data_IF_548743799493
#
_entry.id   IF_548743799493
#
_cell.length_a   1.000
_cell.length_b   1.000
_cell.length_c   1.000
_cell.angle_alpha   90.00
_cell.angle_beta   90.00
_cell.angle_gamma   90.00
#
_symmetry.space_group_name_H-M   'P 1'
#
loop_
_entity.id
_entity.type
_entity.pdbx_description
1 polymer ?
#
# COMPACT_ATOMS: atom_id res chain seq x y z
N UNK A 1 -7.34 -11.54 -8.32
CA UNK A 1 -7.23 -10.89 -7.14
C UNK A 1 -6.40 -9.46 -7.84
N UNK A 2 -6.62 -8.10 -8.27
CA UNK A 2 -5.55 -7.20 -8.44
C UNK A 2 -4.76 -7.32 -7.52
N UNK A 3 -3.21 -7.41 -7.71
CA UNK A 3 -1.98 -7.17 -6.98
C UNK A 3 -1.43 -6.00 -7.57
N UNK A 4 -1.13 -4.70 -7.46
CA UNK A 4 -0.44 -3.94 -7.99
C UNK A 4 1.29 -3.90 -7.11
N UNK A 5 1.74 -3.58 -8.26
CA UNK A 5 3.18 -3.57 -7.80
C UNK A 5 4.01 -2.60 -8.74
N UNK A 6 4.66 -1.65 -7.61
CA UNK A 6 5.50 -0.72 -8.35
C UNK A 6 7.14 -1.00 -8.01
N UNK A 7 8.07 -0.02 -8.84
CA UNK A 7 9.05 0.17 -8.30
C UNK A 7 8.96 1.75 -8.24
N UNK A 8 9.61 1.98 -6.99
CA UNK A 8 9.96 3.28 -6.38
C UNK A 8 11.39 3.45 -6.00
N UNK A 9 11.87 4.61 -6.29
CA UNK A 9 12.93 5.67 -6.21
C UNK A 9 12.75 6.92 -5.86
N UNK A 10 13.22 7.22 -4.62
CA UNK A 10 13.25 8.53 -3.86
C UNK A 10 14.80 8.96 -3.72
N UNK A 11 15.60 8.46 -4.40
CA UNK A 11 17.10 8.81 -4.10
C UNK A 11 17.15 10.64 -4.66
N UNK A 12 16.29 11.25 -5.30
CA UNK A 12 16.54 12.33 -5.36
C UNK A 12 14.93 13.26 -5.52
N UNK A 13 13.85 12.49 -5.60
CA UNK A 13 12.66 12.93 -5.57
C UNK A 13 11.69 12.36 -5.17
N UNK A 14 10.44 12.83 -4.02
CA UNK A 14 9.50 12.41 -3.51
C UNK A 14 8.66 11.24 -4.44
N UNK A 15 8.20 10.31 -3.73
CA UNK A 15 7.75 8.94 -4.40
C UNK A 15 6.22 9.48 -3.77
N UNK A 16 5.16 9.51 -4.26
CA UNK A 16 3.69 9.50 -3.86
C UNK A 16 2.76 8.26 -4.63
N UNK A 17 2.44 7.26 -3.83
CA UNK A 17 1.67 5.97 -3.92
C UNK A 17 -0.05 6.95 -3.85
N UNK A 18 -1.03 6.77 -4.94
CA UNK A 18 -2.03 6.67 -5.39
C UNK A 18 -2.85 5.63 -5.61
N UNK A 19 -3.79 5.56 -3.98
CA UNK A 19 -4.89 4.21 -4.15
C UNK A 19 -5.98 4.97 -4.02
N UNK A 20 -6.83 4.16 -5.29
CA UNK A 20 -8.25 4.29 -5.49
C UNK A 20 -8.80 3.25 -5.55
N UNK A 21 -10.11 3.06 -4.31
CA UNK A 21 -11.23 2.39 -4.25
C UNK A 21 -12.39 2.23 -5.47
N UNK A 22 -12.04 1.59 -6.75
CA UNK A 22 -13.35 1.86 -8.08
C UNK A 22 -14.25 0.78 -7.69
N UNK A 23 -14.52 -0.13 -6.85
CA UNK A 23 -15.59 -0.53 -5.81
C UNK A 23 -16.54 0.41 -5.57
N UNK A 24 -17.66 0.40 -5.51
CA UNK A 24 -19.36 0.45 -5.12
C UNK A 24 -19.57 0.08 -3.32
N UNK A 25 -18.37 -0.36 -3.15
CA UNK A 25 -18.37 -0.56 -1.38
C UNK A 25 -16.82 -0.52 -0.91
N UNK A 26 -17.08 -0.61 0.70
CA UNK A 26 -15.76 -0.26 1.58
C UNK A 26 -14.86 -1.38 1.23
N UNK A 27 -13.57 -0.84 0.80
CA UNK A 27 -12.47 -1.53 0.77
C UNK A 27 -11.45 -1.79 1.24
N UNK A 28 -10.77 -3.11 1.77
CA UNK A 28 -9.92 -2.83 2.42
C UNK A 28 -8.80 -3.08 2.00
N UNK A 29 -7.63 -2.96 2.20
CA UNK A 29 -5.89 -3.43 1.70
C UNK A 29 -4.67 -3.09 2.20
N UNK A 30 -3.74 -3.36 2.16
CA UNK A 30 -2.45 -3.82 2.79
C UNK A 30 -1.31 -3.45 1.99
N UNK A 31 -0.37 -2.44 2.57
CA UNK A 31 0.03 -2.14 1.58
C UNK A 31 1.88 -2.40 2.22
N UNK A 32 2.65 -2.62 1.38
CA UNK A 32 3.84 -3.56 1.93
C UNK A 32 5.03 -2.59 0.97
N UNK A 33 5.97 -1.78 1.90
CA UNK A 33 7.17 -1.39 0.92
C UNK A 33 8.47 -2.73 1.49
N UNK A 34 8.81 -2.73 0.01
CA UNK A 34 10.63 -3.35 0.51
C UNK A 34 11.53 -2.40 0.01
N UNK A 35 12.94 -2.78 0.73
CA UNK A 35 14.25 -1.82 0.25
C UNK A 35 14.90 -2.63 -0.70
N UNK A 36 15.37 -2.25 -1.33
CA UNK A 36 16.16 -2.97 -2.50
C UNK A 36 17.24 -3.94 -2.23
N UNK A 37 17.39 -4.19 -1.23
CA UNK A 37 17.72 -5.68 -0.58
C UNK A 37 16.88 -6.61 -0.45
N UNK A 38 15.49 -6.61 -0.70
CA UNK A 38 14.19 -7.21 -0.25
C UNK A 38 13.63 -7.11 0.79
N UNK A 39 14.09 -6.83 2.26
CA UNK A 39 13.75 -5.96 3.41
C UNK A 39 12.66 -5.37 3.71
N UNK A 40 11.67 -5.71 3.87
CA UNK A 40 10.42 -5.12 4.31
C UNK A 40 10.77 -4.20 5.30
N UNK A 41 10.58 -2.92 4.76
CA UNK A 41 10.83 -1.14 5.14
C UNK A 41 9.55 -0.83 6.21
N UNK A 42 8.58 -1.02 5.76
CA UNK A 42 6.85 -0.66 5.94
C UNK A 42 5.94 -1.16 5.63
N UNK A 43 4.88 -1.44 6.15
CA UNK A 43 3.70 -1.95 6.19
C UNK A 43 1.98 -1.02 7.00
N UNK A 44 1.31 -1.09 6.13
CA UNK A 44 -0.21 -0.67 7.00
C UNK A 44 -1.43 -1.52 6.00
N UNK A 45 -2.09 -1.69 6.65
CA UNK A 45 -3.66 -2.11 6.22
C UNK A 45 -4.57 -0.55 6.69
N UNK A 46 -5.16 0.16 5.38
CA UNK A 46 -6.24 0.56 5.50
C UNK A 46 -7.21 0.40 4.61
N UNK A 47 -8.39 1.43 5.20
CA UNK A 47 -9.88 0.70 4.21
C UNK A 47 -10.22 2.32 3.55
N UNK A 48 -10.70 2.41 2.53
CA UNK A 48 -11.15 3.44 1.70
C UNK A 48 -12.61 2.98 1.54
N UNK A 49 -13.19 4.15 1.61
CA UNK A 49 -14.91 4.22 1.73
C UNK A 49 -15.21 4.01 -0.12
N UNK A 50 -16.20 3.34 -1.16
CA UNK A 50 -16.47 3.79 -1.88
C UNK A 50 -15.86 4.70 -3.00
N UNK A 51 -15.29 4.31 -4.08
CA UNK A 51 -14.54 5.60 -4.91
C UNK A 51 -14.14 6.88 -4.16
N UNK A 52 -13.35 6.29 -2.85
CA UNK A 52 -12.37 7.42 -2.64
C UNK A 52 -10.92 6.72 -3.09
N UNK A 53 -10.18 7.70 -3.19
CA UNK A 53 -8.45 8.48 -3.14
C UNK A 53 -8.41 8.16 -2.09
N UNK A 54 -6.69 7.76 -1.90
CA UNK A 54 -5.81 8.19 -1.04
C UNK A 54 -4.46 8.57 -1.68
N UNK A 55 -3.75 9.16 -1.27
CA UNK A 55 -2.53 9.54 -1.42
C UNK A 55 -1.30 9.85 -0.29
N UNK A 56 -0.24 8.66 -0.67
CA UNK A 56 0.80 8.44 0.52
C UNK A 56 1.92 8.79 0.13
N UNK A 57 2.73 9.57 0.73
CA UNK A 57 3.96 9.94 0.56
C UNK A 57 5.45 8.93 1.06
N UNK A 58 5.28 7.71 0.28
CA UNK A 58 6.25 6.71 0.80
C UNK A 58 7.13 7.47 1.47
N UNK A 59 8.32 8.61 1.20
CA UNK A 59 9.03 9.77 2.07
C UNK A 59 8.60 9.79 3.24
N UNK A 60 7.58 10.06 4.00
CA UNK A 60 7.01 10.10 5.13
C UNK A 60 6.35 9.01 6.13
N UNK A 61 6.47 7.85 5.30
CA UNK A 61 6.55 6.63 5.91
C UNK A 61 7.96 5.88 6.03
N UNK A 62 8.76 5.94 5.59
CA UNK A 62 10.36 5.25 5.83
C UNK A 62 11.14 6.27 6.65
N UNK A 63 11.96 5.30 7.43
CA UNK A 63 12.79 6.34 8.27
C UNK A 63 14.12 6.82 6.76
N UNK A 64 14.79 8.25 7.10
CA UNK A 64 15.75 8.60 6.52
C UNK A 64 16.72 7.79 5.80
N UNK A 65 17.24 6.66 6.65
CA UNK A 65 18.24 6.10 5.96
C UNK A 65 17.73 4.79 5.17
N UNK A 66 16.51 4.60 5.11
CA UNK A 66 15.60 3.51 3.81
C UNK A 66 15.13 4.40 2.94
N UNK A 67 15.26 5.48 2.54
CA UNK A 67 14.75 6.24 1.46
C UNK A 67 15.64 6.08 0.19
N UNK A 68 16.02 5.39 -0.49
CA UNK A 68 16.82 5.05 -1.67
C UNK A 68 15.76 4.70 -2.70
N UNK A 69 15.43 3.34 -2.97
CA UNK A 69 14.76 2.64 -3.61
C UNK A 69 14.10 1.78 -3.14
N UNK A 70 13.14 1.02 -3.65
CA UNK A 70 12.56 -0.63 -3.78
C UNK A 70 11.26 -0.77 -4.27
N UNK A 71 10.53 -1.20 -3.65
CA UNK A 71 9.08 -2.50 -4.00
C UNK A 71 7.81 -2.07 -3.10
N UNK A 72 6.79 -0.84 -4.02
CA UNK A 72 5.65 -1.36 -3.02
C UNK A 72 4.27 -2.31 -3.72
N UNK A 73 4.25 -2.58 -2.91
CA UNK A 73 2.89 -3.60 -3.05
C UNK A 73 1.99 -3.52 -2.42
N UNK A 74 0.50 -3.07 -3.42
CA UNK A 74 -0.79 -3.09 -2.91
C UNK A 74 -1.74 -4.24 -3.35
N UNK A 75 -1.58 -4.68 -2.15
CA UNK A 75 -2.68 -6.02 -2.17
C UNK A 75 -4.04 -5.68 -1.45
N UNK A 76 -5.63 -6.05 -1.99
CA UNK A 76 -6.56 -6.27 -1.37
C UNK A 76 -6.18 -7.40 0.11
N UNK A 77 -6.38 -6.27 1.32
CA UNK A 77 -6.29 -7.35 2.82
C UNK A 77 -7.67 -8.38 2.75
N UNK A 78 -6.99 -9.62 2.88
CA UNK A 78 -7.96 -10.72 2.93
C UNK A 78 -8.76 -10.41 4.28
N UNK A 79 -10.74 -10.28 3.88
CA UNK A 79 -10.94 -10.11 5.09
C UNK A 79 -10.78 -11.16 5.80
N UNK A 80 -10.62 -11.20 7.24
CA UNK A 80 -9.78 -12.59 7.62
C UNK A 80 -11.58 -13.72 7.60
N UNK A 81 -10.87 -14.76 6.93
CA UNK A 81 -12.25 -15.68 6.80
C UNK A 81 -12.77 -16.45 8.01
N UNK A 82 -12.57 -15.90 9.13
CA UNK A 82 -13.17 -16.10 10.32
C UNK A 82 -14.13 -15.50 10.84
N UNK A 83 -14.77 -14.59 10.20
CA UNK A 83 -16.23 -14.58 10.04
C UNK A 83 -17.14 -14.16 9.25
N UNK A 84 -17.46 -15.65 8.75
CA UNK A 84 -18.90 -16.77 8.74
C UNK A 84 -20.09 -15.72 9.62
N UNK A 85 -20.58 -14.35 9.46
CA UNK A 85 -21.85 -14.07 9.45
C UNK A 85 -21.96 -12.64 9.15
N UNK A 86 -23.20 -12.96 7.70
CA UNK A 86 -23.45 -11.52 7.47
C UNK A 86 -23.02 -10.87 6.86
N UNK A 87 -22.72 -10.97 5.69
CA UNK A 87 -22.62 -9.79 4.48
C UNK A 87 -24.11 -8.69 4.65
#
# INVERSE_FOLDING_TARGET
MVKCISYWDCSNWNFTLEVMNVQNHKAHYKITVYDHDGSQSWQSTRSLAPYETERINIDHVLPPEKRREGLVIVEPAECSRDRFLTC
#
